data_IF_471395019854
#
_entry.id   IF_471395019854
#
_cell.length_a   1.000
_cell.length_b   1.000
_cell.length_c   1.000
_cell.angle_alpha   90.00
_cell.angle_beta   90.00
_cell.angle_gamma   90.00
#
_symmetry.space_group_name_H-M   'P 1'
#
loop_
_entity.id
_entity.type
_entity.pdbx_description
1 polymer ?
#
# COMPACT_ATOMS: atom_id res chain seq x y z
N UNK A 1 23.37 6.35 -10.32
CA UNK A 1 23.20 6.43 -8.42
C UNK A 1 24.45 5.09 -8.40
N UNK A 2 25.04 5.47 -7.22
CA UNK A 2 26.26 4.67 -6.89
C UNK A 2 25.09 3.31 -6.07
N UNK A 3 25.64 1.90 -5.96
CA UNK A 3 24.83 0.87 -5.54
C UNK A 3 24.49 1.14 -3.78
N UNK A 4 25.37 1.37 -3.50
CA UNK A 4 25.37 1.76 -1.94
C UNK A 4 24.19 2.98 -1.95
N UNK A 5 24.11 3.67 -2.62
CA UNK A 5 22.54 4.82 -1.95
C UNK A 5 21.23 3.77 -3.02
N UNK A 6 21.58 2.94 -3.70
CA UNK A 6 20.48 2.23 -4.31
C UNK A 6 20.20 1.53 -3.00
N UNK A 7 21.06 0.58 -2.30
CA UNK A 7 20.48 -0.06 -1.62
C UNK A 7 20.16 0.76 -0.27
N UNK A 8 20.77 1.80 0.24
CA UNK A 8 19.90 2.86 1.07
C UNK A 8 18.54 2.93 0.89
N UNK A 9 18.23 3.27 -0.10
CA UNK A 9 17.25 3.54 -0.78
C UNK A 9 15.84 2.70 -0.34
N UNK A 10 16.21 1.37 -0.76
CA UNK A 10 15.84 0.07 -0.99
C UNK A 10 15.12 -0.44 0.41
N UNK A 11 16.52 -0.19 1.53
CA UNK A 11 16.09 -0.17 2.70
C UNK A 11 15.11 0.73 3.67
N UNK A 12 15.27 2.17 3.05
CA UNK A 12 13.90 3.09 3.67
C UNK A 12 12.52 2.23 2.54
N UNK A 13 12.70 2.25 1.56
CA UNK A 13 11.22 1.44 1.18
C UNK A 13 10.78 0.26 1.64
N UNK A 14 11.66 -0.59 2.07
CA UNK A 14 11.17 -1.84 3.25
C UNK A 14 10.26 -1.48 4.64
N UNK A 15 11.19 -0.29 5.23
CA UNK A 15 10.79 0.32 6.40
C UNK A 15 9.40 1.28 5.87
N UNK A 16 9.46 2.16 5.42
CA UNK A 16 7.78 2.78 4.81
C UNK A 16 6.88 1.44 4.63
N UNK A 17 7.34 -0.04 3.98
CA UNK A 17 6.11 -0.79 3.78
C UNK A 17 5.90 -1.67 5.54
N UNK A 18 6.90 -1.51 6.27
CA UNK A 18 6.49 -2.24 7.27
C UNK A 18 5.44 -1.58 8.49
N UNK A 19 5.98 0.08 8.12
CA UNK A 19 5.47 0.80 8.93
C UNK A 19 3.37 0.89 7.97
N UNK A 20 3.90 0.80 7.08
CA UNK A 20 2.08 0.91 6.66
C UNK A 20 1.45 -0.23 6.71
N UNK A 21 2.04 -1.58 6.79
CA UNK A 21 1.33 -2.55 6.96
C UNK A 21 0.90 -2.76 8.94
N UNK A 22 1.72 -2.33 9.11
CA UNK A 22 1.31 -1.83 10.67
C UNK A 22 -0.09 -0.67 10.54
N UNK A 23 -0.56 0.36 10.17
CA UNK A 23 -1.20 1.24 10.08
C UNK A 23 -2.43 0.27 9.10
N UNK A 24 -2.44 -0.26 8.26
CA UNK A 24 -3.56 -0.98 7.90
C UNK A 24 -3.81 -1.91 9.17
N UNK A 25 -3.02 -2.75 9.55
CA UNK A 25 -3.48 -3.79 10.61
C UNK A 25 -4.30 -3.22 11.82
N UNK A 26 -3.95 -2.08 12.70
CA UNK A 26 -4.27 -1.07 13.53
C UNK A 26 -5.83 -0.50 13.55
N UNK A 27 -6.34 -0.37 11.90
CA UNK A 27 -7.25 -0.16 11.53
C UNK A 27 -8.09 -1.06 10.72
N UNK A 28 -7.52 -2.53 10.84
CA UNK A 28 -8.85 -3.60 10.86
C UNK A 28 -8.61 -4.65 10.99
N UNK A 29 -7.92 -4.27 12.48
CA UNK A 29 -8.08 -5.57 13.39
C UNK A 29 -8.67 -4.53 14.90
N UNK A 30 -9.31 -4.98 15.18
CA UNK A 30 -10.16 -4.54 16.28
C UNK A 30 -10.65 -5.42 17.97
N UNK A 31 -10.63 -4.98 19.05
CA UNK A 31 -11.11 -5.99 19.85
C UNK A 31 -11.74 -6.33 19.80
N UNK A 32 -12.70 -6.43 19.14
CA UNK A 32 -14.23 -7.46 18.55
C UNK A 32 -14.12 -8.05 17.59
N UNK A 33 -13.02 -7.68 16.84
CA UNK A 33 -13.37 -8.69 15.31
C UNK A 33 -11.87 -8.01 14.71
N UNK A 34 -12.12 -8.44 13.14
CA UNK A 34 -11.44 -8.16 11.89
C UNK A 34 -12.55 -7.30 11.15
N UNK A 35 -12.27 -6.35 10.35
CA UNK A 35 -12.41 -5.48 9.22
C UNK A 35 -13.00 -6.95 8.32
N UNK A 36 -13.07 -7.38 7.41
CA UNK A 36 -13.44 -7.91 6.17
C UNK A 36 -14.11 -6.99 4.88
N UNK A 37 -13.59 -7.65 3.92
CA UNK A 37 -13.96 -7.01 2.59
C UNK A 37 -15.20 -6.86 2.20
N UNK A 38 -15.70 -7.98 2.64
CA UNK A 38 -17.47 -8.41 2.54
C UNK A 38 -18.18 -7.30 3.35
N UNK A 39 -17.65 -7.11 4.65
CA UNK A 39 -17.90 -5.93 5.64
C UNK A 39 -17.93 -4.77 5.04
N UNK A 40 -17.03 -4.10 4.40
CA UNK A 40 -17.25 -3.14 3.69
C UNK A 40 -18.30 -2.60 2.91
N UNK A 41 -18.91 -3.78 2.25
CA UNK A 41 -20.37 -3.85 1.40
C UNK A 41 -21.28 -3.13 2.26
N UNK A 42 -20.90 -3.77 3.35
CA UNK A 42 -22.65 -3.91 4.60
C UNK A 42 -21.97 -2.83 5.50
N UNK A 43 -21.20 -1.98 5.50
CA UNK A 43 -20.84 -0.67 6.14
C UNK A 43 -21.97 -0.11 7.04
N UNK A 44 -23.09 -0.07 5.92
CA UNK A 44 -24.45 0.57 6.25
C UNK A 44 -25.39 -0.21 7.27
N UNK A 45 -25.00 -1.45 7.15
CA UNK A 45 -25.56 -2.57 8.40
C UNK A 45 -25.76 -1.74 9.80
N UNK A 46 -26.81 -1.74 10.59
CA UNK A 46 -27.24 -0.84 12.09
C UNK A 46 -26.20 -1.71 12.72
N UNK A 47 -26.10 -1.00 13.53
CA UNK A 47 -24.73 -1.77 14.67
C UNK A 47 -24.04 -2.36 13.86
N UNK A 48 -23.24 -3.00 12.79
CA UNK A 48 -22.25 -3.67 12.84
C UNK A 48 -20.93 -3.23 13.30
N UNK A 49 -21.40 -1.84 12.48
CA UNK A 49 -19.58 -1.09 12.89
C UNK A 49 -19.49 -0.79 14.30
N UNK A 50 -20.54 -0.40 14.94
CA UNK A 50 -20.40 -0.11 16.07
C UNK A 50 -20.08 -0.92 17.00
N UNK A 51 -20.43 -1.99 16.87
CA UNK A 51 -19.83 -3.62 17.96
C UNK A 51 -18.32 -3.76 17.55
N UNK A 52 -18.37 -3.64 16.06
CA UNK A 52 -16.66 -4.07 15.81
C UNK A 52 -16.05 -3.05 16.43
N UNK A 53 -16.20 -2.11 16.62
CA UNK A 53 -14.83 -0.77 16.80
C UNK A 53 -15.49 -0.15 18.28
N UNK A 54 -16.19 -0.98 19.04
CA UNK A 54 -16.20 -1.28 20.74
C UNK A 54 -14.41 -1.20 21.14
N UNK A 55 -14.77 -0.14 22.02
CA UNK A 55 -13.74 0.30 22.27
C UNK A 55 -12.00 0.42 22.27
N UNK A 56 -12.16 0.89 20.89
CA UNK A 56 -11.76 1.36 19.92
C UNK A 56 -11.15 3.05 20.21
N UNK A 57 -10.36 3.10 20.53
CA UNK A 57 -9.71 5.04 20.93
C UNK A 57 -10.19 5.65 19.20
N UNK A 58 -10.61 6.84 19.60
CA UNK A 58 -10.44 7.83 17.74
C UNK A 58 -8.69 8.18 17.68
N UNK A 59 -8.03 8.39 18.55
CA UNK A 59 -6.50 8.22 18.36
C UNK A 59 -5.68 6.99 17.58
N UNK A 60 -6.23 5.95 17.24
CA UNK A 60 -5.79 4.70 16.34
C UNK A 60 -6.04 4.87 14.89
N UNK A 61 -7.04 5.47 14.47
CA UNK A 61 -7.08 5.86 12.75
C UNK A 61 -6.80 7.41 13.12
N UNK A 62 -6.51 8.12 14.15
CA UNK A 62 -5.47 9.22 13.25
C UNK A 62 -4.20 9.47 13.38
N UNK A 63 -3.17 7.85 14.38
CA UNK A 63 -2.26 7.64 14.08
C UNK A 63 -1.66 6.85 12.88
N UNK A 64 -2.89 6.03 12.48
CA UNK A 64 -3.00 5.27 10.94
C UNK A 64 -2.78 6.40 9.97
N UNK A 65 -3.63 7.12 10.25
CA UNK A 65 -3.59 8.28 8.97
C UNK A 65 -1.52 9.39 9.27
N UNK A 66 -1.10 9.98 10.17
CA UNK A 66 -0.27 9.85 9.99
C UNK A 66 1.13 9.47 9.66
N UNK A 67 1.10 8.63 10.03
CA UNK A 67 1.90 7.58 10.08
C UNK A 67 2.10 6.69 8.58
N UNK A 68 0.60 6.34 8.29
CA UNK A 68 0.58 5.97 6.84
C UNK A 68 1.08 6.87 5.62
N UNK A 69 1.07 7.89 5.81
CA UNK A 69 1.03 9.03 5.49
C UNK A 69 2.82 9.34 4.97
N UNK A 70 3.57 9.09 5.99
CA UNK A 70 4.90 9.41 6.22
C UNK A 70 5.72 8.01 5.42
N UNK A 71 5.14 6.85 5.59
CA UNK A 71 5.49 5.43 5.06
C UNK A 71 5.67 5.26 3.77
N UNK A 72 4.25 6.11 3.54
CA UNK A 72 4.31 5.92 1.96
C UNK A 72 5.17 6.68 1.19
N UNK A 73 5.95 7.81 2.15
CA UNK A 73 7.20 8.73 1.48
C UNK A 73 8.35 7.91 1.59
N UNK A 74 8.46 7.05 2.51
CA UNK A 74 9.47 6.14 2.71
C UNK A 74 9.31 4.92 1.49
N UNK A 75 8.15 4.29 1.24
CA UNK A 75 8.03 3.61 0.10
C UNK A 75 8.63 4.04 -1.08
N UNK A 76 8.00 5.44 -1.67
CA UNK A 76 8.74 5.76 -2.42
C UNK A 76 9.87 6.06 -2.99
N UNK A 77 10.73 5.98 -1.92
CA UNK A 77 12.44 5.67 -1.91
C UNK A 77 12.76 4.47 -2.17
N UNK A 78 12.45 3.30 -1.77
CA UNK A 78 12.71 2.20 -2.68
C UNK A 78 11.63 1.91 -3.78
N UNK A 79 10.74 2.63 -4.05
CA UNK A 79 10.32 2.18 -5.76
C UNK A 79 11.28 3.11 -6.53
N UNK A 80 11.71 4.22 -6.36
CA UNK A 80 12.28 5.21 -6.59
C UNK A 80 14.04 4.44 -7.33
N UNK A 81 14.72 3.94 -6.07
CA UNK A 81 15.85 2.62 -6.26
C UNK A 81 15.63 2.07 -7.39
N UNK A 82 14.63 1.31 -7.90
CA UNK A 82 14.32 0.61 -9.00
C UNK A 82 14.33 0.86 -10.04
N UNK A 83 13.80 2.11 -9.99
CA UNK A 83 13.16 3.18 -11.09
C UNK A 83 14.41 3.80 -11.97
N UNK A 84 15.15 4.10 -10.52
CA UNK A 84 15.73 4.86 -11.35
C UNK A 84 17.51 3.58 -11.79
N UNK A 85 17.55 2.59 -11.48
CA UNK A 85 18.07 1.65 -11.72
C UNK A 85 17.81 1.02 -13.27
N UNK A 86 16.53 0.76 -13.41
CA UNK A 86 15.99 0.22 -14.91
C UNK A 86 16.21 1.77 -15.66
N UNK A 87 15.93 3.17 -15.28
CA UNK A 87 16.59 4.32 -15.97
C UNK A 87 17.70 4.29 -16.74
N UNK A 88 18.82 3.78 -15.94
CA UNK A 88 20.05 3.68 -16.26
C UNK A 88 20.16 2.86 -17.50
N UNK A 89 19.43 1.63 -17.71
CA UNK A 89 19.32 0.72 -18.73
C UNK A 89 18.31 1.18 -19.58
N UNK A 90 17.17 1.53 -19.77
CA UNK A 90 16.39 1.81 -20.73
C UNK A 90 15.43 3.76 -20.23
N UNK A 91 15.85 4.23 -20.75
CA UNK A 91 14.75 5.51 -19.95
C UNK A 91 13.47 5.40 -20.33
N UNK A 92 12.87 4.41 -21.62
CA UNK A 92 11.57 4.36 -21.29
C UNK A 92 10.87 3.61 -20.41
N UNK A 93 11.46 2.15 -19.92
CA UNK A 93 10.62 1.53 -19.27
C UNK A 93 11.12 2.70 -17.73
N UNK A 94 12.48 3.13 -17.64
CA UNK A 94 12.53 3.98 -16.61
C UNK A 94 11.60 5.36 -16.46
N UNK A 95 11.22 5.91 -17.20
CA UNK A 95 10.21 6.94 -17.41
C UNK A 95 8.84 6.64 -16.84
N UNK A 96 8.96 5.35 -17.39
CA UNK A 96 6.92 5.02 -17.18
C UNK A 96 7.10 4.43 -16.00
N UNK A 97 8.20 3.42 -15.14
CA UNK A 97 7.58 3.03 -14.01
C UNK A 97 7.44 4.13 -13.02
N UNK A 98 8.73 5.37 -13.35
CA UNK A 98 8.63 6.75 -12.04
C UNK A 98 7.20 7.89 -12.31
N UNK A 99 6.37 7.97 -13.89
CA UNK A 99 5.06 8.16 -13.24
C UNK A 99 4.59 7.37 -13.17
N UNK A 100 4.03 6.00 -12.82
CA UNK A 100 3.27 5.22 -12.47
C UNK A 100 3.19 4.97 -11.11
N UNK A 101 4.40 5.25 -10.29
CA UNK A 101 5.18 5.29 -9.31
C UNK A 101 4.72 6.55 -8.15
N UNK A 102 4.81 7.67 -9.22
CA UNK A 102 4.25 9.10 -8.41
C UNK A 102 2.83 8.69 -8.44
N UNK A 103 1.89 8.67 -9.15
CA UNK A 103 0.48 8.46 -9.43
C UNK A 103 0.74 7.14 -8.00
N UNK A 104 0.65 6.43 -8.00
CA UNK A 104 0.47 5.23 -6.91
C UNK A 104 0.23 5.97 -5.78
N UNK A 105 1.90 6.31 -5.31
CA UNK A 105 2.40 6.88 -3.95
C UNK A 105 1.14 8.39 -3.61
N UNK A 106 1.05 9.24 -4.77
CA UNK A 106 0.31 10.66 -4.64
C UNK A 106 -0.90 10.44 -4.14
N UNK A 107 -1.93 9.59 -4.86
CA UNK A 107 -3.15 8.90 -4.80
C UNK A 107 -3.14 7.83 -3.80
N UNK A 108 -2.50 7.03 -3.39
CA UNK A 108 -2.39 6.08 -2.60
C UNK A 108 -2.28 7.50 -0.71
N UNK A 109 -1.46 7.90 -0.53
CA UNK A 109 -1.15 8.67 0.82
C UNK A 109 -2.69 9.24 0.52
N UNK A 110 -3.06 9.82 -0.01
CA UNK A 110 -4.97 10.41 0.03
C UNK A 110 -5.78 9.41 0.35
N UNK A 111 -5.65 8.14 -0.54
CA UNK A 111 -6.74 6.88 -0.18
C UNK A 111 -6.23 6.42 0.98
N UNK A 112 -5.05 6.22 1.23
CA UNK A 112 -5.26 5.71 3.29
C UNK A 112 -5.45 6.96 3.94
N UNK A 113 -5.00 8.17 4.16
CA UNK A 113 -5.15 9.24 4.87
C UNK A 113 -6.84 9.41 4.91
N UNK A 114 -7.43 8.71 3.59
CA UNK A 114 -9.12 9.09 3.68
C UNK A 114 -9.61 7.97 4.81
N UNK A 115 -9.19 7.04 4.50
CA UNK A 115 -10.17 5.70 4.69
C UNK A 115 -9.25 5.51 6.51
N UNK A 116 -8.77 6.20 7.08
CA UNK A 116 -8.28 6.72 8.40
C UNK A 116 -9.28 7.26 9.16
N UNK A 117 -9.82 8.55 7.84
CA UNK A 117 -10.73 9.48 8.51
C UNK A 117 -11.86 9.24 8.74
N UNK A 118 -12.28 8.40 7.83
CA UNK A 118 -13.75 7.76 7.86
C UNK A 118 -14.05 7.23 9.19
N UNK A 119 -12.91 6.35 9.45
CA UNK A 119 -13.10 5.29 11.07
C UNK A 119 -13.03 6.56 12.33
N UNK A 120 -11.99 7.83 12.15
CA UNK A 120 -12.21 8.37 13.02
C UNK A 120 -13.36 9.32 13.11
N UNK A 121 -13.88 9.94 12.33
CA UNK A 121 -15.29 10.09 12.26
C UNK A 121 -16.58 9.48 13.00
N UNK A 122 -16.21 8.70 12.38
CA UNK A 122 -17.02 7.36 12.93
C UNK A 122 -17.62 7.57 14.26
N UNK A 123 -15.87 7.04 14.97
CA UNK A 123 -15.47 7.09 15.82
C UNK A 123 -16.07 8.29 17.09
N UNK A 124 -15.27 9.35 16.56
CA UNK A 124 -15.70 10.70 17.02
C UNK A 124 -17.13 11.61 17.40
N UNK A 125 -18.13 10.68 15.99
CA UNK A 125 -19.37 11.01 16.40
C UNK A 125 -20.32 9.80 16.65
N UNK A 126 -19.45 9.53 18.64
CA UNK A 126 -20.32 8.34 19.03
C UNK A 126 -21.13 7.11 18.65
N UNK A 127 -20.54 6.65 16.77
CA UNK A 127 -21.21 5.86 16.26
C UNK A 127 -22.58 5.66 16.52
N UNK A 128 -23.22 7.12 16.07
CA UNK A 128 -24.56 7.49 15.73
C UNK A 128 -25.18 7.08 14.19
N UNK A 129 -26.26 7.29 14.00
CA UNK A 129 -27.08 6.80 12.61
C UNK A 129 -26.27 8.02 11.86
N UNK A 130 -26.14 9.44 12.65
CA UNK A 130 -25.16 10.38 11.48
C UNK A 130 -23.81 10.21 11.28
N UNK A 131 -23.34 9.45 11.87
CA UNK A 131 -21.65 9.19 11.82
C UNK A 131 -21.68 8.00 10.49
N UNK A 132 -22.58 7.14 10.93
CA UNK A 132 -23.00 5.76 9.75
C UNK A 132 -23.03 6.65 8.46
N UNK A 133 -24.12 7.54 8.51
CA UNK A 133 -23.98 8.11 7.21
C UNK A 133 -23.18 8.97 6.29
N UNK A 134 -22.48 10.01 7.34
CA UNK A 134 -21.09 10.41 6.96
C UNK A 134 -20.11 9.52 6.49
N UNK A 135 -20.08 8.27 7.00
CA UNK A 135 -18.76 7.24 6.84
C UNK A 135 -19.20 6.63 5.66
N UNK A 136 -20.01 6.07 4.99
CA UNK A 136 -20.98 5.79 3.98
C UNK A 136 -20.75 6.58 2.77
N UNK A 137 -20.88 8.01 2.98
CA UNK A 137 -20.51 8.71 2.07
C UNK A 137 -19.44 9.38 2.05
N UNK A 138 -18.26 8.80 2.67
CA UNK A 138 -16.75 9.01 2.40
C UNK A 138 -16.26 8.08 1.63
N UNK A 139 -16.85 6.91 2.03
CA UNK A 139 -16.40 5.44 1.36
C UNK A 139 -16.76 5.59 0.15
N UNK A 140 -18.31 6.14 0.06
CA UNK A 140 -18.20 5.94 -1.58
C UNK A 140 -17.69 6.85 -2.90
N UNK A 141 -17.19 8.28 -1.67
CA UNK A 141 -16.30 9.16 -2.92
C UNK A 141 -15.15 8.93 -2.78
N UNK A 142 -14.54 7.72 -2.04
CA UNK A 142 -13.26 6.80 -2.16
C UNK A 142 -12.99 6.10 -3.28
N UNK A 143 -13.66 6.04 -4.08
CA UNK A 143 -14.02 4.79 -5.37
C UNK A 143 -12.78 5.75 -6.37
N UNK A 144 -13.01 6.79 -6.00
CA UNK A 144 -11.80 7.67 -7.08
C UNK A 144 -10.30 7.51 -6.80
N UNK A 145 -10.11 7.45 -5.32
CA UNK A 145 -8.39 7.22 -4.87
C UNK A 145 -8.10 5.48 -5.11
N UNK A 146 -9.38 4.72 -5.26
CA UNK A 146 -8.71 3.70 -5.46
C UNK A 146 -7.76 2.93 -6.24
N UNK A 147 -8.03 3.86 -7.51
CA UNK A 147 -7.38 3.83 -8.93
C UNK A 147 -6.07 4.38 -9.41
N UNK A 148 -5.23 4.63 -7.57
CA UNK A 148 -3.87 4.54 -7.37
C UNK A 148 -3.58 3.07 -7.93
N UNK A 149 -3.98 2.36 -7.50
CA UNK A 149 -2.93 0.69 -8.02
C UNK A 149 -3.10 0.56 -9.22
N UNK A 150 -3.95 1.45 -10.27
CA UNK A 150 -3.81 1.54 -11.67
C UNK A 150 -2.35 1.96 -12.04
N UNK A 151 -1.48 3.04 -11.41
CA UNK A 151 -0.19 3.27 -11.58
C UNK A 151 0.70 1.98 -10.44
N UNK A 152 0.18 1.21 -9.74
CA UNK A 152 0.76 0.37 -9.21
C UNK A 152 1.12 -0.75 -10.18
N UNK A 153 0.29 -1.33 -10.68
CA UNK A 153 -0.08 -2.17 -11.75
C UNK A 153 0.55 -1.86 -12.99
N UNK A 154 0.61 -0.65 -13.56
CA UNK A 154 1.92 -0.43 -14.37
C UNK A 154 2.95 -0.39 -14.10
N UNK A 155 3.48 0.16 -12.92
CA UNK A 155 4.76 -0.13 -12.53
C UNK A 155 5.35 -1.69 -12.53
N UNK A 156 4.24 -2.70 -11.86
CA UNK A 156 4.68 -4.00 -11.62
C UNK A 156 5.21 -4.60 -13.12
N UNK A 157 3.78 -4.37 -13.83
CA UNK A 157 4.24 -5.44 -15.07
C UNK A 157 5.12 -4.47 -16.31
N UNK A 158 5.73 -2.94 -15.95
CA UNK A 158 6.64 -2.31 -16.49
C UNK A 158 8.32 -3.03 -15.89
N UNK A 159 8.16 -3.29 -14.99
CA UNK A 159 9.61 -4.21 -14.01
C UNK A 159 9.42 -5.53 -14.46
N UNK A 160 8.19 -6.44 -14.75
CA UNK A 160 8.42 -7.51 -15.05
C UNK A 160 9.09 -7.65 -16.07
N UNK A 161 8.01 -6.85 -17.47
CA UNK A 161 8.35 -6.47 -18.90
C UNK A 161 9.91 -6.47 -18.90
N UNK A 162 10.94 -5.71 -18.30
CA UNK A 162 11.97 -5.18 -18.11
C UNK A 162 13.08 -6.48 -18.12
N UNK A 163 12.51 -7.12 -17.01
CA UNK A 163 13.27 -8.29 -16.59
C UNK A 163 13.06 -9.43 -17.49
N UNK A 164 12.14 -9.46 -17.90
CA UNK A 164 11.70 -10.73 -19.35
C UNK A 164 12.21 -10.26 -20.37
N UNK A 165 12.31 -9.23 -20.96
CA UNK A 165 13.21 -9.11 -21.74
C UNK A 165 14.57 -8.70 -22.23
N UNK A 166 15.24 -8.95 -20.61
CA UNK A 166 16.31 -8.41 -20.39
C UNK A 166 16.86 -7.50 -20.38
N UNK A 167 16.48 -5.89 -20.55
CA UNK A 167 16.16 -4.29 -20.31
C UNK A 167 16.85 -4.69 -19.07
N UNK A 168 16.35 -4.96 -18.00
CA UNK A 168 16.58 -4.69 -16.05
C UNK A 168 18.65 -5.26 -16.27
N UNK A 169 18.81 -5.94 -17.24
CA UNK A 169 20.31 -6.83 -16.63
C UNK A 169 20.21 -7.40 -15.68
N UNK A 170 19.04 -8.06 -15.06
CA UNK A 170 19.07 -8.89 -14.31
C UNK A 170 18.49 -10.31 -14.56
N UNK A 171 19.14 -11.53 -13.87
CA UNK A 171 18.49 -12.94 -13.91
C UNK A 171 17.30 -12.48 -14.07
N UNK A 172 16.53 -13.92 -15.34
CA UNK A 172 15.00 -13.46 -15.72
C UNK A 172 14.62 -14.33 -14.36
N UNK A 173 14.61 -15.20 -13.29
CA UNK A 173 14.15 -15.74 -12.88
C UNK A 173 13.98 -14.88 -11.41
N UNK A 174 15.16 -13.70 -11.24
CA UNK A 174 13.93 -12.39 -10.53
C UNK A 174 12.88 -12.13 -10.89
N UNK A 175 12.07 -12.22 -11.70
CA UNK A 175 10.74 -12.24 -11.71
C UNK A 175 9.92 -12.64 -10.73
N UNK A 176 10.43 -14.00 -10.42
CA UNK A 176 9.38 -14.78 -9.22
C UNK A 176 9.40 -13.97 -7.40
N UNK A 177 10.39 -13.10 -7.57
CA UNK A 177 10.82 -12.25 -6.69
C UNK A 177 10.44 -10.89 -6.80
N UNK A 178 9.62 -10.47 -7.59
CA UNK A 178 8.57 -8.90 -7.45
C UNK A 178 7.32 -9.69 -7.42
N UNK A 179 6.15 -7.99 -7.01
CA UNK A 179 5.68 -8.21 -5.87
C UNK A 179 4.24 -8.97 -6.37
N UNK A 180 3.65 -9.35 -7.99
CA UNK A 180 2.85 -9.79 -8.23
C UNK A 180 3.25 -11.56 -8.22
N UNK A 181 4.05 -12.14 -8.42
CA UNK A 181 4.15 -13.55 -8.16
C UNK A 181 4.09 -13.92 -6.34
N UNK A 182 4.93 -13.23 -5.85
CA UNK A 182 4.54 -13.42 -4.15
C UNK A 182 3.05 -13.02 -3.86
N UNK A 183 2.70 -12.35 -4.06
CA UNK A 183 1.13 -11.91 -3.91
C UNK A 183 0.57 -12.53 -4.08
N UNK A 184 0.28 -13.33 -5.20
CA UNK A 184 -0.29 -14.37 -5.63
C UNK A 184 -0.14 -15.38 -4.61
N UNK A 185 1.20 -16.00 -4.11
CA UNK A 185 1.51 -17.19 -3.94
C UNK A 185 0.90 -16.45 -1.93
N UNK A 186 0.92 -15.30 -1.71
CA UNK A 186 0.36 -15.12 -0.30
C UNK A 186 -1.25 -15.25 -0.21
N UNK A 187 -1.71 -14.55 -1.31
CA UNK A 187 -3.13 -14.17 -1.40
C UNK A 187 -4.75 -15.31 -0.45
N UNK A 188 -3.88 -16.88 -1.07
CA UNK A 188 -4.87 -17.79 -0.29
C UNK A 188 -4.85 -17.80 1.43
N UNK A 189 -3.92 -17.09 2.42
CA UNK A 189 -3.60 -17.02 3.41
C UNK A 189 -4.28 -15.72 3.93
N UNK A 190 -4.80 -14.85 3.12
CA UNK A 190 -5.54 -13.59 3.33
C UNK A 190 -4.91 -12.78 4.73
N UNK A 191 -3.63 -12.60 4.71
CA UNK A 191 -3.12 -11.52 5.70
C UNK A 191 -3.24 -10.23 5.58
N UNK A 192 -3.74 -9.45 6.28
CA UNK A 192 -3.94 -7.84 6.33
C UNK A 192 -2.00 -7.75 5.98
N UNK A 193 -2.25 -6.60 4.81
CA UNK A 193 -0.81 -6.23 4.51
C UNK A 193 0.15 -7.55 3.77
N UNK A 194 -0.45 -8.29 2.85
CA UNK A 194 -0.09 -8.85 1.94
C UNK A 194 0.99 -8.39 1.16
N UNK A 195 0.09 -7.23 0.29
CA UNK A 195 0.79 -6.40 -0.42
C UNK A 195 2.03 -5.67 -0.16
N UNK A 196 2.23 -5.46 1.04
CA UNK A 196 3.45 -4.75 1.60
C UNK A 196 4.24 -6.25 2.08
N UNK A 197 3.66 -7.23 2.05
CA UNK A 197 5.03 -8.44 2.35
C UNK A 197 5.21 -8.22 1.33
N UNK A 198 4.98 -8.28 -0.03
CA UNK A 198 5.29 -9.05 -1.43
C UNK A 198 6.22 -7.81 -1.39
N UNK A 199 6.04 -6.79 -1.62
CA UNK A 199 7.04 -5.21 -1.77
C UNK A 199 8.24 -5.29 -1.18
N UNK A 200 7.95 -5.74 0.08
CA UNK A 200 9.39 -5.98 0.83
C UNK A 200 10.37 -6.81 0.68
N UNK A 201 9.87 -8.21 -0.15
CA UNK A 201 10.53 -9.15 -0.31
C UNK A 201 11.21 -8.73 -1.60
N UNK A 202 10.71 -8.09 -2.48
CA UNK A 202 10.58 -7.69 -3.93
C UNK A 202 11.99 -6.51 -3.58
N UNK A 203 12.35 -5.54 -2.50
CA UNK A 203 13.17 -4.57 -2.57
C UNK A 203 13.95 -5.12 -1.79
N UNK A 204 13.71 -6.45 -1.05
CA UNK A 204 15.52 -7.17 -0.31
C UNK A 204 15.83 -7.92 -1.33
N UNK A 205 15.21 -8.14 -2.46
CA UNK A 205 15.73 -9.10 -3.22
C UNK A 205 16.63 -8.73 -4.29
N UNK A 206 15.90 -7.24 -4.18
CA UNK A 206 17.09 -6.10 -5.03
C UNK A 206 18.22 -5.14 -4.92
N UNK A 207 17.99 -5.70 -2.76
CA UNK A 207 19.46 -5.62 -2.11
C UNK A 207 20.70 -6.23 -2.86
N UNK A 208 20.24 -7.57 -3.65
CA UNK A 208 21.24 -8.36 -3.65
C UNK A 208 21.50 -8.70 -5.23
N UNK A 209 20.39 -7.78 -6.21
CA UNK A 209 20.56 -8.25 -7.33
C UNK A 209 21.32 -6.36 -8.34
N UNK A 210 21.66 -6.01 -7.33
CA UNK A 210 21.88 -4.36 -7.71
C UNK A 210 23.47 -4.22 -6.71
#
# INVERSE_FOLDING_TARGET
MSVTVLRFLLVLGIIGHAVNMYCDRIISIFPNGRLKIEDIKTIGEEGKMAKLMEGVSEKVPMRSAVWGAYSLVLQFFGYFAITAYIYGKSKIYGSVMFAAIVMFITVGAAHHVKTALMEYVFLHMEKDARAKDMMVSLYNSETATTKCYIGYLVYIFALIIAIVTGTAAVPVWAVIFTVLPIFIAMFPFRIIGTLHIAAMVTMLAWIFLV
#
